data_IF_492396139817
#
_entry.id   IF_492396139817
#
_cell.length_a   1.000
_cell.length_b   1.000
_cell.length_c   1.000
_cell.angle_alpha   90.00
_cell.angle_beta   90.00
_cell.angle_gamma   90.00
#
_symmetry.space_group_name_H-M   'P 1'
#
loop_
_entity.id
_entity.type
_entity.pdbx_description
1 polymer ?
#
# COMPACT_ATOMS: atom_id res chain seq x y z
N UNK A 1 3.89 -16.77 -14.92
CA UNK A 1 3.92 -15.85 -16.13
C UNK A 1 4.87 -14.28 -15.78
N UNK A 2 5.90 -14.50 -16.65
CA UNK A 2 7.29 -13.43 -16.27
C UNK A 2 6.98 -12.14 -16.88
N UNK A 3 6.16 -12.02 -18.46
CA UNK A 3 5.61 -11.01 -19.08
C UNK A 3 4.50 -10.16 -18.50
N UNK A 4 4.42 -10.58 -17.47
CA UNK A 4 2.87 -9.74 -16.60
C UNK A 4 3.31 -9.61 -15.52
N UNK A 5 4.74 -9.80 -15.02
CA UNK A 5 5.03 -8.81 -13.82
C UNK A 5 5.27 -7.75 -14.02
N UNK A 6 5.31 -7.01 -15.06
CA UNK A 6 5.78 -5.84 -15.06
C UNK A 6 4.61 -4.42 -15.60
N UNK A 7 3.39 -5.27 -15.71
CA UNK A 7 2.42 -4.73 -15.58
C UNK A 7 1.11 -3.88 -14.87
N UNK A 8 2.22 -2.90 -14.50
CA UNK A 8 1.57 -1.70 -13.18
C UNK A 8 0.07 -1.98 -13.24
N UNK A 9 -0.62 -2.05 -14.33
CA UNK A 9 -2.21 -1.81 -14.23
C UNK A 9 -2.57 -3.40 -13.37
N UNK A 10 -1.74 -4.85 -13.25
CA UNK A 10 -2.25 -5.78 -12.36
C UNK A 10 -1.92 -5.50 -10.73
N UNK A 11 -1.19 -4.50 -10.45
CA UNK A 11 -0.68 -4.11 -9.33
C UNK A 11 -1.58 -3.16 -8.60
N UNK A 12 -2.28 -2.01 -9.64
CA UNK A 12 -2.98 -1.17 -8.92
C UNK A 12 -4.18 -1.61 -9.24
N UNK A 13 -5.22 -3.21 -10.11
CA UNK A 13 -6.20 -3.22 -9.53
C UNK A 13 -6.15 -3.99 -8.46
N UNK A 14 -5.19 -5.09 -7.61
CA UNK A 14 -4.93 -5.59 -6.30
C UNK A 14 -4.93 -4.71 -5.23
N UNK A 15 -4.21 -3.38 -5.79
CA UNK A 15 -4.14 -2.74 -4.67
C UNK A 15 -5.54 -1.11 -4.90
N UNK A 16 -6.90 -2.17 -5.39
CA UNK A 16 -7.55 -0.59 -5.53
C UNK A 16 -8.69 -0.85 -4.36
N UNK A 17 -9.03 0.60 -4.23
CA UNK A 17 -10.35 0.78 -3.47
C UNK A 17 -11.29 -0.34 -3.24
N UNK A 18 -11.93 -0.87 -4.55
CA UNK A 18 -13.13 -1.81 -4.50
C UNK A 18 -12.57 -3.01 -3.86
N UNK A 19 -11.15 -3.13 -3.75
CA UNK A 19 -10.39 -4.56 -3.67
C UNK A 19 -10.40 -4.66 -1.74
N UNK A 20 -10.36 -3.29 -1.58
CA UNK A 20 -10.55 -3.17 0.29
C UNK A 20 -11.88 -3.31 0.36
N UNK A 21 -12.03 -2.74 -0.32
CA UNK A 21 -14.43 -2.60 -0.01
C UNK A 21 -14.89 -4.33 0.48
N UNK A 22 -13.95 -4.66 -1.03
CA UNK A 22 -14.67 -5.96 -1.37
C UNK A 22 -13.82 -7.60 0.19
N UNK A 23 -13.00 -7.11 0.16
CA UNK A 23 -12.53 -7.74 1.73
C UNK A 23 -13.12 -7.46 3.07
N UNK A 24 -13.30 -6.24 2.88
CA UNK A 24 -14.43 -6.04 4.30
C UNK A 24 -15.61 -6.67 4.53
N UNK A 25 -16.41 -6.68 2.71
CA UNK A 25 -17.66 -7.15 2.55
C UNK A 25 -17.89 -8.36 3.04
N UNK A 26 -16.75 -9.07 2.71
CA UNK A 26 -16.61 -10.90 2.82
C UNK A 26 -16.17 -11.13 4.13
N UNK A 27 -15.35 -10.38 4.54
CA UNK A 27 -15.27 -10.39 5.76
C UNK A 27 -16.40 -10.61 6.79
N UNK A 28 -17.23 -9.21 6.64
CA UNK A 28 -18.57 -9.63 7.25
C UNK A 28 -19.41 -10.06 7.30
N UNK A 29 -19.38 -11.06 5.90
CA UNK A 29 -20.14 -12.47 5.47
C UNK A 29 -19.71 -13.43 6.23
N UNK A 30 -18.65 -13.55 7.56
CA UNK A 30 -18.21 -14.16 7.70
C UNK A 30 -17.37 -15.35 6.43
N UNK A 31 -16.43 -14.72 5.43
CA UNK A 31 -16.18 -15.72 4.66
C UNK A 31 -14.95 -15.89 5.20
N UNK A 32 -14.73 -17.77 5.94
CA UNK A 32 -13.75 -18.35 6.44
C UNK A 32 -11.96 -18.20 5.63
N UNK A 33 -12.09 -17.88 4.57
CA UNK A 33 -10.33 -17.30 3.84
C UNK A 33 -10.26 -16.15 4.05
N UNK A 34 -11.35 -15.08 4.52
CA UNK A 34 -11.14 -13.61 5.10
C UNK A 34 -10.81 -13.59 6.44
N UNK A 35 -11.03 -14.39 6.91
CA UNK A 35 -11.30 -14.22 8.71
C UNK A 35 -9.44 -13.61 8.86
N UNK A 36 -9.39 -12.77 9.91
CA UNK A 36 -8.60 -11.85 10.26
C UNK A 36 -7.74 -11.34 8.94
N UNK A 37 -8.38 -10.65 7.91
CA UNK A 37 -7.85 -9.83 6.73
C UNK A 37 -7.60 -8.39 6.99
N UNK A 38 -8.14 -7.61 7.96
CA UNK A 38 -8.28 -6.39 8.63
C UNK A 38 -7.03 -5.88 8.02
N UNK A 39 -5.95 -6.25 8.57
CA UNK A 39 -4.99 -5.88 8.13
C UNK A 39 -4.29 -5.33 6.89
N UNK A 40 -4.92 -6.41 6.09
CA UNK A 40 -4.53 -6.87 4.59
C UNK A 40 -6.09 -5.64 4.09
N UNK A 41 -7.01 -5.39 4.26
CA UNK A 41 -7.68 -3.94 3.82
C UNK A 41 -7.07 -2.88 3.95
N UNK A 42 -6.46 -2.54 5.17
CA UNK A 42 -5.73 -1.42 5.79
C UNK A 42 -5.20 -1.38 5.25
N UNK A 43 -3.86 -2.56 4.57
CA UNK A 43 -2.78 -2.71 3.17
C UNK A 43 -3.10 -2.47 2.29
N UNK A 44 -4.15 -2.11 1.50
CA UNK A 44 -5.05 -2.69 0.20
C UNK A 44 -5.07 -0.79 0.03
N UNK A 45 -5.86 -0.46 1.19
CA UNK A 45 -6.36 1.11 1.20
C UNK A 45 -5.33 1.67 1.33
N UNK A 46 -4.16 1.46 1.91
CA UNK A 46 -3.10 2.49 2.17
C UNK A 46 -2.40 2.71 1.07
N UNK A 47 -2.04 1.50 0.21
CA UNK A 47 -1.40 1.55 -0.70
C UNK A 47 -2.43 2.32 -2.14
N UNK A 48 -3.75 2.17 -2.25
CA UNK A 48 -4.49 2.65 -2.93
C UNK A 48 -4.40 4.29 -3.08
N UNK A 49 -4.31 4.57 -1.98
CA UNK A 49 -4.79 6.15 -1.47
C UNK A 49 -3.04 6.80 -1.96
N UNK A 50 -1.99 5.98 -1.63
CA UNK A 50 -0.97 6.41 -1.99
C UNK A 50 -0.66 7.05 -3.18
N UNK A 51 -0.81 5.48 -4.15
CA UNK A 51 -0.55 5.87 -5.12
C UNK A 51 -1.55 6.63 -6.05
N UNK A 52 -2.55 6.96 -5.82
CA UNK A 52 -3.46 7.88 -6.14
C UNK A 52 -3.21 9.05 -6.44
N UNK A 53 -2.22 9.71 -4.93
CA UNK A 53 -2.06 10.71 -4.57
C UNK A 53 -0.98 11.14 -5.45
N UNK A 54 0.25 10.60 -5.82
CA UNK A 54 1.23 10.11 -6.46
C UNK A 54 1.17 10.46 -7.78
N UNK A 55 -0.31 10.09 -8.51
CA UNK A 55 -0.64 9.93 -9.66
C UNK A 55 -1.69 10.97 -10.15
N UNK A 56 -2.27 11.81 -9.10
CA UNK A 56 -3.25 13.12 -9.78
C UNK A 56 -3.25 13.41 -11.52
N UNK A 57 -3.89 13.32 -12.60
CA UNK A 57 -3.75 13.64 -13.06
C UNK A 57 -3.82 15.20 -13.56
N UNK A 58 -4.73 15.88 -12.86
CA UNK A 58 -5.45 17.32 -12.88
C UNK A 58 -4.74 18.42 -12.11
N UNK A 59 -4.03 19.52 -12.73
CA UNK A 59 -3.32 20.58 -11.94
C UNK A 59 -4.01 21.29 -10.84
N UNK A 60 -5.45 21.16 -10.74
CA UNK A 60 -6.13 21.24 -9.80
C UNK A 60 -6.31 20.35 -8.87
N UNK A 61 -5.79 19.41 -8.95
CA UNK A 61 -6.09 18.15 -8.39
C UNK A 61 -4.60 17.76 -7.63
N UNK A 62 -3.28 18.71 -7.81
CA UNK A 62 -2.14 18.64 -7.84
C UNK A 62 -1.76 19.01 -6.49
N UNK A 63 -0.36 18.46 -5.68
CA UNK A 63 -0.07 18.42 -4.25
C UNK A 63 -0.15 19.77 -3.72
N UNK A 64 -1.06 20.29 -3.32
CA UNK A 64 -1.12 21.92 -3.08
C UNK A 64 -0.76 22.04 -1.44
N UNK A 65 -0.34 22.90 -0.95
CA UNK A 65 -0.31 23.58 0.88
C UNK A 65 -2.00 23.05 1.22
N UNK A 66 -2.08 22.25 2.43
CA UNK A 66 -3.63 22.17 2.24
C UNK A 66 -4.17 21.02 1.58
N UNK A 67 -3.94 20.21 0.68
CA UNK A 67 -4.68 19.47 0.20
C UNK A 67 -4.39 18.15 0.79
N UNK A 68 -5.90 17.10 0.70
CA UNK A 68 -5.85 15.83 1.47
C UNK A 68 -4.64 14.94 1.13
N UNK A 69 -4.90 14.98 -0.35
CA UNK A 69 -3.01 14.14 -1.03
C UNK A 69 -1.72 14.90 -0.30
N UNK A 70 -1.66 15.85 0.22
CA UNK A 70 -0.73 16.00 0.97
C UNK A 70 -0.27 15.36 2.51
N UNK A 71 -1.93 15.23 2.88
CA UNK A 71 -1.93 14.34 4.02
C UNK A 71 -1.36 12.93 3.88
N UNK A 72 -1.96 12.61 2.87
CA UNK A 72 -2.07 11.09 2.76
C UNK A 72 -0.24 11.02 2.77
N UNK A 73 0.46 11.60 1.75
CA UNK A 73 1.79 11.14 1.82
C UNK A 73 2.65 11.04 2.71
N UNK A 74 2.23 12.26 3.72
CA UNK A 74 3.18 12.35 4.77
C UNK A 74 2.60 11.67 6.01
N UNK A 75 1.58 10.78 5.81
CA UNK A 75 1.01 9.44 6.89
C UNK A 75 1.66 8.59 6.01
N UNK A 76 1.70 8.19 5.15
CA UNK A 76 2.61 7.24 3.97
C UNK A 76 3.83 7.45 4.41
N UNK A 77 4.41 8.55 4.88
CA UNK A 77 5.93 8.44 4.64
C UNK A 77 6.66 7.72 6.38
N UNK A 78 5.62 8.47 7.62
CA UNK A 78 5.61 8.37 8.52
C UNK A 78 5.49 6.80 8.63
N UNK A 79 4.17 6.11 8.12
CA UNK A 79 4.36 4.73 8.36
C UNK A 79 5.44 4.26 7.73
N UNK A 80 5.89 4.33 6.67
CA UNK A 80 7.26 3.87 6.19
C UNK A 80 8.97 3.62 7.16
N UNK A 81 8.63 5.04 7.51
CA UNK A 81 9.73 5.34 8.43
C UNK A 81 9.37 4.75 9.51
N UNK A 82 8.58 4.40 10.27
CA UNK A 82 8.02 3.22 11.58
C UNK A 82 8.51 1.94 11.03
N UNK A 83 8.07 0.89 9.47
CA UNK A 83 8.47 -0.07 9.43
C UNK A 83 10.11 -0.24 9.29
N UNK A 84 10.71 0.85 8.82
CA UNK A 84 12.29 1.10 9.19
C UNK A 84 12.73 0.85 10.36
N UNK A 85 12.31 1.73 11.40
CA UNK A 85 12.63 2.10 12.80
C UNK A 85 12.18 0.50 13.42
N UNK A 86 10.86 -0.07 13.02
CA UNK A 86 10.86 -1.28 13.62
C UNK A 86 12.15 -2.67 13.34
N UNK A 87 12.56 -2.56 11.89
CA UNK A 87 13.20 -3.07 11.69
C UNK A 87 14.84 -3.19 12.50
N UNK A 88 15.34 -1.78 12.67
CA UNK A 88 16.33 -1.54 13.69
C UNK A 88 16.20 -1.74 14.53
N UNK A 89 15.24 -1.54 15.66
CA UNK A 89 14.68 -1.97 16.70
C UNK A 89 14.46 -3.57 16.97
N UNK A 90 14.52 -4.74 15.71
CA UNK A 90 14.66 -6.05 15.69
C UNK A 90 12.70 -6.24 16.59
N UNK A 91 12.00 -5.34 16.34
CA UNK A 91 10.69 -5.69 16.01
C UNK A 91 10.06 -6.35 15.27
N UNK A 92 10.69 -6.39 14.06
CA UNK A 92 10.49 -7.03 12.76
C UNK A 92 11.79 -8.18 12.22
N UNK A 93 11.54 -9.03 11.74
CA UNK A 93 12.91 -9.42 11.21
C UNK A 93 13.30 -8.99 9.87
N UNK A 94 14.17 -9.45 8.94
CA UNK A 94 14.70 -8.72 7.52
C UNK A 94 13.70 -9.32 6.74
N UNK A 95 13.39 -10.70 7.02
CA UNK A 95 12.56 -11.66 5.92
C UNK A 95 11.10 -10.82 5.98
N UNK A 96 10.64 -10.27 7.05
CA UNK A 96 9.31 -9.56 7.09
C UNK A 96 9.28 -8.02 6.66
N UNK A 97 10.99 -7.17 5.99
CA UNK A 97 10.90 -6.22 5.59
C UNK A 97 10.52 -6.25 4.16
N UNK A 98 10.61 -4.97 3.66
CA UNK A 98 11.19 -4.98 1.83
C UNK A 98 12.29 -5.71 1.86
N UNK A 99 12.21 -6.20 0.56
CA UNK A 99 13.33 -7.05 -0.27
C UNK A 99 14.64 -6.26 -0.50
N UNK A 100 15.72 -6.20 -0.28
CA UNK A 100 16.63 -5.70 -0.82
C UNK A 100 16.38 -5.16 -2.24
N UNK A 101 16.94 -4.44 -2.66
CA UNK A 101 16.92 -3.65 -3.87
C UNK A 101 17.25 -4.19 -4.72
N UNK A 102 17.23 -4.81 -5.74
CA UNK A 102 18.02 -5.35 -7.29
C UNK A 102 19.23 -4.62 -7.65
N UNK A 103 19.37 -3.71 -7.43
CA UNK A 103 20.47 -2.37 -7.34
C UNK A 103 21.34 -2.47 -6.75
N UNK A 104 20.94 -3.32 -5.31
CA UNK A 104 21.96 -3.75 -4.07
C UNK A 104 22.70 -5.09 -4.41
N UNK A 105 21.99 -5.88 -5.09
CA UNK A 105 22.22 -7.69 -5.42
C UNK A 105 23.17 -7.53 -7.32
N UNK A 106 23.54 -6.20 -7.66
CA UNK A 106 24.31 -6.42 -8.54
C UNK A 106 25.67 -5.35 -8.07
#
# INVERSE_FOLDING_TARGET
NNLTKMKVKYATQVFSKSMAVGIQFYRAQMCYGLKNSLETQEFTLKMNNMFDAMNRKFPAEAIRKNNKDFEVLQESLNWLDQWETNLEKGLIQEKEFLTKNTSQSL
#
